data_IF_270568252488
#
_entry.id   IF_270568252488
#
_cell.length_a   1.000
_cell.length_b   1.000
_cell.length_c   1.000
_cell.angle_alpha   90.00
_cell.angle_beta   90.00
_cell.angle_gamma   90.00
#
_symmetry.space_group_name_H-M   'P 1'
#
loop_
_entity.id
_entity.type
_entity.pdbx_description
1 polymer ?
#
# COMPACT_ATOMS: atom_id res chain seq x y z
N UNK A 1 4.91 -7.25 10.72
CA UNK A 1 4.92 -6.71 9.56
C UNK A 1 3.40 -7.55 9.00
N UNK A 2 2.36 -7.00 8.92
CA UNK A 2 1.15 -7.57 8.48
C UNK A 2 0.84 -8.55 7.54
N UNK A 3 1.09 -9.66 7.09
CA UNK A 3 1.55 -10.58 5.62
C UNK A 3 0.47 -9.99 4.50
N UNK A 4 -1.04 -9.43 4.80
CA UNK A 4 -1.92 -9.16 3.97
C UNK A 4 -1.89 -7.50 3.39
N UNK A 5 -0.87 -6.75 4.58
CA UNK A 5 -0.43 -5.27 3.18
C UNK A 5 0.27 -5.57 2.81
N UNK A 6 1.73 -6.24 2.71
CA UNK A 6 2.88 -6.43 1.98
C UNK A 6 2.44 -7.33 0.90
N UNK A 7 1.44 -8.42 0.71
CA UNK A 7 0.91 -8.93 -0.34
C UNK A 7 -0.26 -8.05 -1.22
N UNK A 8 -0.90 -7.00 -0.96
CA UNK A 8 -1.27 -5.87 -1.76
C UNK A 8 -0.36 -5.25 -2.08
N UNK A 9 0.48 -4.72 -1.39
CA UNK A 9 2.49 -3.95 -2.07
C UNK A 9 2.68 -4.79 -2.80
N UNK A 10 2.54 -6.16 -2.82
CA UNK A 10 3.54 -6.86 -4.07
C UNK A 10 2.44 -7.33 -5.06
N UNK A 11 1.57 -7.26 -4.92
CA UNK A 11 0.50 -7.46 -6.26
C UNK A 11 -0.14 -5.89 -6.58
N UNK A 12 0.22 -4.63 -6.15
CA UNK A 12 0.42 -3.47 -6.66
C UNK A 12 1.42 -3.26 -7.53
N UNK A 13 2.67 -4.05 -7.22
CA UNK A 13 4.06 -3.86 -8.41
C UNK A 13 3.90 -4.79 -9.49
N UNK A 14 3.38 -5.94 -9.70
CA UNK A 14 3.81 -7.01 -10.43
C UNK A 14 2.37 -6.54 -10.77
N UNK A 15 1.15 -6.29 -10.96
CA UNK A 15 -0.03 -6.28 -11.77
C UNK A 15 0.39 -5.41 -12.85
N UNK A 16 0.07 -5.40 -14.02
CA UNK A 16 0.30 -4.53 -15.27
C UNK A 16 -1.06 -3.57 -15.54
N UNK A 17 -2.35 -3.81 -14.77
CA UNK A 17 -3.25 -3.08 -15.43
C UNK A 17 -3.25 -1.69 -13.93
N UNK A 18 -3.13 -0.22 -14.51
CA UNK A 18 -3.17 0.76 -12.69
C UNK A 18 -4.35 0.89 -12.28
N UNK A 19 -5.38 0.34 -12.85
CA UNK A 19 -6.77 0.12 -11.82
C UNK A 19 -6.72 -0.43 -11.12
N UNK A 20 -6.13 -1.62 -11.22
CA UNK A 20 -5.46 -2.67 -9.98
C UNK A 20 -4.83 -2.68 -9.24
N UNK A 21 -3.74 -1.52 -9.87
CA UNK A 21 -2.38 -1.49 -8.56
C UNK A 21 -3.09 -0.63 -8.24
N UNK A 22 -4.02 0.75 -8.29
CA UNK A 22 -3.95 1.58 -7.33
C UNK A 22 -5.43 1.04 -6.13
N UNK A 23 -6.19 0.23 -7.09
CA UNK A 23 -6.98 -0.86 -5.98
C UNK A 23 -6.43 -1.13 -5.03
N UNK A 24 -5.06 -2.02 -4.94
CA UNK A 24 -4.30 -2.99 -3.85
C UNK A 24 -3.71 -1.66 -3.29
N UNK A 25 -3.40 -0.34 -3.85
CA UNK A 25 -2.86 1.04 -2.60
C UNK A 25 -3.28 1.44 -1.91
N UNK A 26 -5.04 1.14 -2.34
CA UNK A 26 -5.98 1.87 -1.27
C UNK A 26 -6.59 0.33 -0.22
N UNK A 27 -6.36 -0.53 -0.71
CA UNK A 27 -7.05 -1.46 0.17
C UNK A 27 -5.19 -1.97 1.08
N UNK A 28 -4.40 -1.76 0.70
CA UNK A 28 -3.27 -1.11 1.99
C UNK A 28 -3.40 -0.50 2.71
N UNK A 29 -3.82 0.79 2.27
CA UNK A 29 -3.65 2.32 3.12
C UNK A 29 -4.80 2.18 4.08
N UNK A 30 -5.94 1.49 4.00
CA UNK A 30 -7.19 1.22 4.79
C UNK A 30 -6.86 0.33 5.50
N UNK A 31 -6.22 -0.80 5.42
CA UNK A 31 -5.59 -1.45 6.71
C UNK A 31 -4.77 -1.05 7.09
N UNK A 32 -3.67 -0.04 6.84
CA UNK A 32 -2.41 0.67 8.32
C UNK A 32 -3.56 1.34 8.36
N UNK A 33 -4.46 1.99 8.20
CA UNK A 33 -5.39 3.34 9.40
C UNK A 33 -5.89 2.58 9.82
N UNK A 34 -6.67 1.52 9.86
CA UNK A 34 -8.03 0.39 10.63
C UNK A 34 -7.11 -0.50 11.81
N UNK A 35 -5.63 -0.76 11.46
CA UNK A 35 -4.92 -1.59 11.80
C UNK A 35 -4.80 -1.01 13.48
N UNK A 36 -4.95 -1.56 14.26
CA UNK A 36 -4.92 -0.81 16.27
C UNK A 36 -3.60 -1.30 16.22
N UNK A 37 -2.94 -2.88 16.09
CA UNK A 37 -1.72 -2.79 16.71
C UNK A 37 -0.40 -2.52 15.95
N UNK A 38 -0.46 -1.70 14.83
CA UNK A 38 0.15 -0.89 14.71
C UNK A 38 0.76 0.14 15.22
N UNK A 39 1.80 0.80 15.08
CA UNK A 39 2.71 1.44 16.11
C UNK A 39 2.51 2.91 14.66
N UNK A 40 2.41 4.25 15.76
CA UNK A 40 2.76 5.40 14.03
C UNK A 40 4.05 5.43 13.33
N UNK A 41 4.90 4.77 13.96
CA UNK A 41 6.35 4.80 13.11
C UNK A 41 5.98 3.26 12.30
N UNK A 42 5.88 2.47 12.50
CA UNK A 42 5.15 1.41 11.46
C UNK A 42 4.19 1.94 10.15
N UNK A 43 3.14 2.67 10.62
CA UNK A 43 2.18 3.09 9.92
C UNK A 43 2.87 4.41 8.54
N UNK A 44 3.90 4.96 9.42
CA UNK A 44 4.60 6.10 8.08
C UNK A 44 5.52 5.02 7.69
N UNK A 45 5.72 4.39 7.86
CA UNK A 45 6.93 3.34 6.89
C UNK A 45 6.14 2.59 5.88
N UNK A 46 4.99 2.18 6.11
CA UNK A 46 4.07 1.75 4.75
C UNK A 46 3.50 2.56 4.09
N UNK A 47 3.11 3.90 4.66
CA UNK A 47 2.63 4.91 3.58
C UNK A 47 3.58 5.09 2.69
N UNK A 48 4.89 5.57 3.40
CA UNK A 48 5.91 6.25 2.59
C UNK A 48 6.24 4.97 1.67
N UNK A 49 5.99 3.68 2.06
CA UNK A 49 6.54 2.77 0.42
C UNK A 49 4.87 2.92 -0.54
N UNK A 50 3.80 2.67 0.16
CA UNK A 50 2.58 3.16 -0.74
C UNK A 50 2.98 4.25 -1.24
N UNK A 51 3.18 5.33 -1.05
CA UNK A 51 3.33 6.99 -1.61
C UNK A 51 4.67 6.10 -3.20
N UNK A 52 5.52 5.55 -2.96
CA UNK A 52 6.63 5.21 -3.50
C UNK A 52 6.39 4.77 -4.62
N UNK A 53 5.41 3.63 -4.51
CA UNK A 53 4.68 2.95 -5.74
C UNK A 53 3.98 3.35 -6.20
N UNK A 54 3.45 4.18 -5.73
CA UNK A 54 1.81 5.15 -6.70
C UNK A 54 2.86 6.61 -7.57
N UNK A 55 4.04 6.76 -7.11
CA UNK A 55 4.28 7.85 -7.75
C UNK A 55 5.43 7.05 -9.23
N UNK A 56 5.73 5.52 -9.06
CA UNK A 56 6.46 4.92 -10.03
C UNK A 56 5.68 4.63 -11.19
N UNK A 57 4.45 4.57 -10.65
CA UNK A 57 3.11 4.17 -11.54
C UNK A 57 2.41 5.36 -11.83
N UNK A 58 2.94 6.11 -11.76
CA UNK A 58 1.83 7.12 -11.98
C UNK A 58 0.33 7.54 -11.61
N UNK A 59 0.14 6.97 -10.17
CA UNK A 59 -1.00 6.66 -9.73
C UNK A 59 -1.26 8.17 -8.87
N UNK A 60 -2.92 8.17 -8.99
CA UNK A 60 -3.33 9.29 -7.68
C UNK A 60 -3.18 8.68 -6.35
N UNK A 61 -2.64 9.49 -5.26
CA UNK A 61 -2.32 9.06 -4.17
C UNK A 61 -3.19 9.54 -3.29
#
# INVERSE_FOLDING_TARGET
>A
MNSQIEQFLEKAITTKNNLEANEYLRSAMNLVYNEKIMTNQEKIIILNKINCIALSRRLPT
#
